data_IF_016116162856
#
_entry.id   IF_016116162856
#
_cell.length_a   1.000
_cell.length_b   1.000
_cell.length_c   1.000
_cell.angle_alpha   90.00
_cell.angle_beta   90.00
_cell.angle_gamma   90.00
#
_symmetry.space_group_name_H-M   'P 1'
#
loop_
_entity.id
_entity.type
_entity.pdbx_description
1 polymer ?
#
# COMPACT_ATOMS: atom_id res chain seq x y z
N UNK A 1 -56.52 25.68 -21.37
CA UNK A 1 -56.51 24.53 -20.84
C UNK A 1 -55.10 24.45 -20.26
N UNK A 2 -54.90 23.96 -18.81
CA UNK A 2 -53.61 24.70 -18.21
C UNK A 2 -52.13 23.09 -18.52
N UNK A 3 -51.27 22.81 -18.86
CA UNK A 3 -50.41 22.30 -18.87
C UNK A 3 -50.31 21.24 -17.67
N UNK A 4 -50.60 20.09 -17.16
CA UNK A 4 -50.05 19.72 -16.12
C UNK A 4 -48.23 18.95 -16.51
N UNK A 5 -47.48 19.70 -16.48
CA UNK A 5 -46.07 18.80 -15.75
C UNK A 5 -46.27 18.01 -14.41
N UNK A 6 -46.23 16.60 -14.80
CA UNK A 6 -45.89 16.13 -13.78
C UNK A 6 -44.57 15.61 -13.60
N UNK A 7 -43.82 16.39 -12.72
CA UNK A 7 -42.80 15.80 -11.75
C UNK A 7 -42.92 14.96 -10.44
N UNK A 8 -42.21 14.23 -10.85
CA UNK A 8 -41.99 13.00 -9.76
C UNK A 8 -41.01 13.03 -9.14
N UNK A 9 -41.17 13.51 -7.60
CA UNK A 9 -39.73 13.90 -7.12
C UNK A 9 -40.14 12.58 -6.13
N UNK A 10 -39.25 11.61 -6.35
CA UNK A 10 -39.10 10.77 -5.35
C UNK A 10 -38.38 10.82 -3.97
N UNK A 11 -39.00 11.32 -3.63
CA UNK A 11 -38.47 11.47 -1.94
C UNK A 11 -38.12 10.19 -1.08
N UNK A 12 -36.60 10.02 -1.55
CA UNK A 12 -36.01 8.80 -0.77
C UNK A 12 -35.74 9.42 0.71
N UNK A 13 -36.52 9.38 1.48
CA UNK A 13 -36.49 9.47 3.17
C UNK A 13 -35.91 8.34 3.44
N UNK A 14 -34.64 8.11 3.51
CA UNK A 14 -33.73 6.98 4.27
C UNK A 14 -33.30 7.31 5.48
N UNK A 15 -34.46 6.37 6.40
CA UNK A 15 -34.06 6.52 8.03
C UNK A 15 -32.07 6.32 7.97
N UNK A 16 -31.82 6.93 8.41
CA UNK A 16 -30.38 7.32 9.26
C UNK A 16 -29.98 5.89 10.50
N UNK A 17 -31.27 5.96 11.30
CA UNK A 17 -31.23 5.46 12.07
C UNK A 17 -30.89 3.82 12.11
N UNK A 18 -31.10 2.87 11.04
CA UNK A 18 -30.75 1.69 10.97
C UNK A 18 -29.47 1.43 11.08
N UNK A 19 -28.78 1.93 10.01
CA UNK A 19 -26.84 1.90 10.10
C UNK A 19 -26.59 2.01 11.49
N UNK A 20 -27.05 2.55 12.13
CA UNK A 20 -26.22 3.20 13.62
C UNK A 20 -26.27 1.71 14.44
N UNK A 21 -27.09 0.71 14.33
CA UNK A 21 -27.25 -0.63 15.38
C UNK A 21 -25.92 -1.99 14.57
N UNK A 22 -25.26 -1.96 13.91
CA UNK A 22 -25.04 -2.58 13.22
C UNK A 22 -23.18 -2.93 13.45
N UNK A 23 -22.83 -0.77 13.70
CA UNK A 23 -21.73 -0.82 13.81
C UNK A 23 -20.94 -0.89 14.96
N UNK A 24 -21.23 -1.89 16.14
CA UNK A 24 -20.41 -2.06 17.53
C UNK A 24 -19.55 -3.21 17.48
N UNK A 25 -18.75 -3.74 16.18
CA UNK A 25 -17.26 -4.66 17.00
C UNK A 25 -16.86 -4.62 15.86
N UNK A 26 -15.65 -4.07 16.05
CA UNK A 26 -13.72 -3.78 15.86
C UNK A 26 -13.44 -3.13 15.22
N UNK A 27 -12.43 -2.44 15.10
CA UNK A 27 -11.73 -1.21 15.03
C UNK A 27 -10.44 -1.45 13.73
N UNK A 28 -11.11 -1.82 12.59
CA UNK A 28 -9.86 -1.82 11.57
C UNK A 28 -10.68 -0.81 10.40
N UNK A 29 -10.17 -0.02 9.68
CA UNK A 29 -10.78 1.10 8.47
C UNK A 29 -11.05 0.57 7.51
N UNK A 30 -10.54 -0.73 6.93
CA UNK A 30 -11.07 -1.66 5.68
C UNK A 30 -12.49 -2.05 6.39
N UNK A 31 -12.77 -2.37 7.28
CA UNK A 31 -13.99 -2.53 7.85
C UNK A 31 -15.40 -1.34 7.43
N UNK A 32 -14.70 -0.17 7.61
CA UNK A 32 -15.94 0.99 7.32
C UNK A 32 -16.24 1.35 5.73
N UNK A 33 -15.13 1.38 5.07
CA UNK A 33 -14.72 1.53 3.73
C UNK A 33 -15.43 0.09 2.86
N UNK A 34 -15.20 -1.13 3.35
CA UNK A 34 -15.68 -2.21 2.71
C UNK A 34 -17.15 -2.13 3.10
N UNK A 35 -17.79 -1.70 4.26
CA UNK A 35 -18.93 -2.42 4.40
C UNK A 35 -19.88 -0.76 3.58
N UNK A 36 -19.38 0.08 3.14
CA UNK A 36 -19.95 1.31 2.58
C UNK A 36 -19.90 0.73 1.19
N UNK A 37 -19.28 0.17 1.06
CA UNK A 37 -19.29 -1.01 -0.86
C UNK A 37 -19.95 -2.03 -0.55
N UNK A 38 -19.91 -2.12 0.41
CA UNK A 38 -20.82 -3.53 0.21
C UNK A 38 -22.22 -3.28 0.08
N UNK A 39 -22.62 -2.28 0.72
CA UNK A 39 -23.78 -1.59 0.66
C UNK A 39 -24.02 -0.56 -0.59
N UNK A 40 -23.34 -0.19 -1.16
CA UNK A 40 -23.40 0.90 -2.50
C UNK A 40 -23.56 -0.66 -3.54
N UNK A 41 -23.08 -1.66 -3.99
CA UNK A 41 -23.32 -2.93 -4.69
C UNK A 41 -24.51 -2.88 -4.38
N UNK A 42 -25.28 -3.36 -3.46
CA UNK A 42 -26.14 -4.48 -2.61
C UNK A 42 -27.39 -3.04 -3.54
N UNK A 43 -27.28 -2.11 -2.97
CA UNK A 43 -27.93 -0.93 -3.77
C UNK A 43 -28.17 -0.74 -5.28
N UNK A 44 -27.07 -0.93 -5.93
CA UNK A 44 -26.83 -0.81 -7.40
C UNK A 44 -27.23 -2.28 -7.68
N UNK A 45 -27.10 -3.37 -7.14
CA UNK A 45 -27.41 -4.55 -7.90
C UNK A 45 -29.31 -5.02 -7.64
N UNK A 46 -29.84 -4.07 -7.26
CA UNK A 46 -31.10 -4.39 -6.68
C UNK A 46 -31.89 -3.21 -8.42
N UNK A 47 -31.20 -1.89 -8.30
CA UNK A 47 -31.56 -1.32 -9.21
C UNK A 47 -31.36 -1.40 -10.51
N UNK A 48 -30.26 -2.34 -10.80
CA UNK A 48 -29.73 -2.98 -12.24
C UNK A 48 -30.91 -3.90 -12.40
N UNK A 49 -31.19 -4.73 -11.45
CA UNK A 49 -32.45 -5.74 -11.27
C UNK A 49 -34.26 -4.76 -12.22
N UNK A 50 -34.08 -3.73 -11.47
CA UNK A 50 -35.17 -2.97 -11.89
C UNK A 50 -35.10 -2.65 -13.63
N UNK A 51 -34.24 -2.14 -13.85
CA UNK A 51 -33.54 -1.44 -15.20
C UNK A 51 -34.03 -2.63 -16.22
N UNK A 52 -33.07 -3.69 -15.48
CA UNK A 52 -33.19 -5.04 -16.75
C UNK A 52 -34.88 -5.86 -17.13
N UNK A 53 -35.65 -6.01 -16.45
CA UNK A 53 -37.18 -5.81 -15.49
C UNK A 53 -37.69 -4.87 -16.98
N UNK A 54 -37.61 -3.76 -16.47
CA UNK A 54 -38.51 -2.65 -17.32
C UNK A 54 -37.69 -3.18 -18.98
N UNK A 55 -36.50 -2.85 -19.52
CA UNK A 55 -35.95 -2.98 -20.33
C UNK A 55 -36.45 -4.40 -21.35
N UNK A 56 -36.56 -5.56 -20.66
CA UNK A 56 -37.52 -6.46 -20.88
C UNK A 56 -39.00 -6.48 -21.39
N UNK A 57 -39.63 -5.55 -20.64
CA UNK A 57 -40.80 -5.17 -20.61
C UNK A 57 -41.10 -4.83 -21.90
N UNK A 58 -40.39 -3.30 -22.28
CA UNK A 58 -40.24 -2.49 -23.31
C UNK A 58 -39.73 -3.18 -24.52
N UNK A 59 -38.72 -4.38 -24.61
CA UNK A 59 -38.64 -4.99 -25.35
C UNK A 59 -39.80 -6.53 -26.25
N UNK A 60 -40.30 -6.46 -25.21
CA UNK A 60 -42.01 -7.44 -25.05
C UNK A 60 -43.16 -6.58 -26.03
N UNK A 61 -43.21 -5.04 -25.91
CA UNK A 61 -44.01 -4.18 -26.53
C UNK A 61 -43.58 -3.87 -27.71
N UNK A 62 -42.06 -3.48 -28.23
CA UNK A 62 -41.55 -3.57 -29.44
C UNK A 62 -41.77 -4.80 -30.36
N UNK A 63 -41.62 -5.82 -29.99
CA UNK A 63 -42.32 -7.45 -30.39
C UNK A 63 -43.44 -6.87 -31.06
N UNK A 64 -44.15 -7.06 -29.99
CA UNK A 64 -45.86 -7.65 -30.38
C UNK A 64 -46.40 -5.85 -31.32
N UNK A 65 -45.52 -4.99 -31.25
CA UNK A 65 -45.81 -3.83 -32.31
C UNK A 65 -45.35 -4.33 -33.14
N UNK A 66 -44.20 -4.77 -33.64
CA UNK A 66 -43.73 -5.29 -34.63
C UNK A 66 -44.30 -6.61 -35.59
N UNK A 67 -44.55 -7.22 -34.97
CA UNK A 67 -45.79 -8.13 -35.48
C UNK A 67 -47.03 -7.59 -35.92
N UNK A 68 -47.86 -6.75 -35.19
CA UNK A 68 -48.89 -5.85 -35.48
C UNK A 68 -48.87 -4.82 -36.73
N UNK A 69 -47.81 -4.18 -37.06
CA UNK A 69 -47.10 -3.42 -38.07
C UNK A 69 -47.18 -4.59 -39.42
N UNK A 70 -46.38 -5.45 -39.49
CA UNK A 70 -46.27 -6.37 -40.64
C UNK A 70 -47.84 -6.73 -40.71
N UNK A 71 -48.70 -7.41 -39.56
CA UNK A 71 -49.73 -7.26 -40.11
C UNK A 71 -50.73 -6.99 -40.82
N UNK A 72 -50.76 -5.41 -40.31
CA UNK A 72 -51.50 -4.19 -41.01
C UNK A 72 -51.72 -4.13 -42.58
N UNK A 73 -52.93 -3.76 -42.75
CA UNK A 73 -53.06 -3.53 -44.10
C UNK A 73 -53.40 -2.29 -44.44
N UNK A 74 -53.67 -1.27 -43.56
CA UNK A 74 -54.06 0.05 -43.85
C UNK A 74 -52.54 0.88 -43.67
N UNK A 75 -52.45 1.60 -44.65
CA UNK A 75 -51.07 2.85 -44.24
C UNK A 75 -51.45 3.40 -43.16
N UNK A 76 -52.73 4.09 -42.68
CA UNK A 76 -52.22 4.81 -41.31
C UNK A 76 -52.28 4.26 -40.34
N UNK A 77 -52.81 3.01 -40.15
CA UNK A 77 -52.69 2.12 -39.37
C UNK A 77 -50.99 2.25 -38.56
N UNK A 78 -50.32 1.68 -39.79
CA UNK A 78 -49.24 1.34 -39.76
C UNK A 78 -48.32 2.82 -39.38
N UNK A 79 -48.94 4.05 -39.89
CA UNK A 79 -47.75 5.15 -39.47
C UNK A 79 -48.39 5.25 -37.99
N UNK A 80 -49.21 5.06 -37.25
CA UNK A 80 -49.18 5.06 -35.51
C UNK A 80 -48.82 4.33 -34.82
N UNK A 81 -48.78 2.65 -35.37
CA UNK A 81 -48.27 1.60 -34.69
C UNK A 81 -46.63 2.06 -35.19
N UNK A 82 -45.87 2.40 -36.06
CA UNK A 82 -44.21 3.25 -36.09
C UNK A 82 -43.92 4.25 -34.96
N UNK A 83 -45.01 5.20 -34.99
CA UNK A 83 -44.79 6.58 -33.81
C UNK A 83 -44.64 5.77 -32.28
N UNK A 84 -45.62 4.82 -32.26
CA UNK A 84 -45.75 3.99 -30.88
C UNK A 84 -44.87 3.30 -30.62
N UNK A 85 -43.43 2.52 -31.39
CA UNK A 85 -42.83 1.76 -31.58
C UNK A 85 -41.22 2.89 -31.40
N UNK A 86 -41.53 3.67 -32.25
CA UNK A 86 -40.03 5.44 -32.37
C UNK A 86 -40.56 5.85 -30.63
N UNK A 87 -41.41 5.80 -29.99
CA UNK A 87 -41.52 5.83 -28.27
C UNK A 87 -41.20 4.92 -27.64
N UNK A 88 -41.39 3.99 -27.97
CA UNK A 88 -41.19 2.76 -27.34
C UNK A 88 -39.36 2.52 -27.25
N UNK A 89 -38.69 2.77 -28.45
CA UNK A 89 -37.09 2.90 -28.76
C UNK A 89 -36.65 3.72 -27.93
N UNK A 90 -37.52 5.23 -27.34
CA UNK A 90 -36.65 6.33 -26.97
C UNK A 90 -36.85 5.60 -25.43
N UNK A 91 -38.23 5.40 -24.81
CA UNK A 91 -37.89 4.52 -23.39
C UNK A 91 -37.70 3.84 -23.34
N UNK A 92 -36.97 2.95 -23.99
CA UNK A 92 -36.12 1.51 -23.93
C UNK A 92 -34.32 2.24 -24.15
N UNK A 93 -33.69 3.12 -24.59
CA UNK A 93 -32.55 4.10 -24.74
C UNK A 93 -32.55 4.67 -23.62
N UNK A 94 -33.81 5.30 -22.90
CA UNK A 94 -33.96 6.13 -21.34
C UNK A 94 -33.55 5.26 -20.59
N UNK A 95 -33.97 4.07 -20.68
CA UNK A 95 -33.63 2.72 -19.08
C UNK A 95 -32.40 2.82 -19.69
N UNK A 96 -31.78 2.47 -20.98
CA UNK A 96 -30.21 1.88 -21.15
C UNK A 96 -29.02 2.98 -20.42
N UNK A 97 -29.19 4.05 -20.78
CA UNK A 97 -28.91 5.47 -20.22
C UNK A 97 -28.47 5.21 -18.89
N UNK A 98 -29.65 5.18 -18.24
CA UNK A 98 -29.97 4.92 -16.33
C UNK A 98 -29.31 3.89 -15.90
N UNK A 99 -29.08 3.12 -16.68
CA UNK A 99 -28.28 1.83 -16.21
C UNK A 99 -27.03 2.38 -16.41
N UNK A 100 -26.40 2.71 -17.56
CA UNK A 100 -24.70 3.37 -17.78
C UNK A 100 -24.74 4.31 -16.66
N UNK A 101 -25.35 5.25 -16.64
CA UNK A 101 -25.13 6.19 -15.24
C UNK A 101 -25.13 5.66 -13.74
N UNK A 102 -25.68 5.04 -13.46
CA UNK A 102 -25.76 3.74 -12.32
C UNK A 102 -24.56 2.92 -11.91
N UNK A 103 -24.10 2.77 -13.53
CA UNK A 103 -22.65 1.78 -13.89
C UNK A 103 -21.45 2.95 -13.24
N UNK A 104 -21.66 4.05 -13.76
CA UNK A 104 -20.61 5.01 -13.61
C UNK A 104 -20.60 5.50 -12.50
N UNK A 105 -21.72 5.85 -11.25
CA UNK A 105 -22.20 6.55 -9.87
C UNK A 105 -21.23 5.55 -9.05
N UNK A 106 -21.68 4.27 -9.10
CA UNK A 106 -20.86 3.04 -8.55
C UNK A 106 -19.47 2.82 -8.77
N UNK A 107 -19.01 2.72 -10.16
CA UNK A 107 -17.46 3.05 -10.18
C UNK A 107 -16.79 4.12 -9.44
N UNK A 108 -17.21 5.12 -9.81
CA UNK A 108 -16.91 6.63 -9.46
C UNK A 108 -16.52 6.36 -7.95
N UNK A 109 -17.66 6.15 -7.78
CA UNK A 109 -17.63 6.09 -6.13
C UNK A 109 -16.90 5.18 -5.01
N UNK A 110 -17.03 4.13 -6.19
CA UNK A 110 -15.69 2.75 -5.46
C UNK A 110 -14.49 3.56 -5.29
N UNK A 111 -14.73 4.21 -6.59
CA UNK A 111 -12.75 4.66 -6.77
C UNK A 111 -12.47 5.68 -5.72
N UNK A 112 -12.82 6.47 -5.49
CA UNK A 112 -13.11 7.64 -4.58
C UNK A 112 -12.94 6.97 -3.42
N UNK A 113 -13.92 6.25 -2.59
CA UNK A 113 -13.42 5.57 -1.12
C UNK A 113 -12.31 4.78 -1.38
N UNK A 114 -11.96 3.70 -2.58
CA UNK A 114 -10.94 3.13 -2.03
C UNK A 114 -9.70 3.76 -2.06
N UNK A 115 -9.61 5.43 -2.30
CA UNK A 115 -8.31 5.87 -2.75
C UNK A 115 -8.26 6.83 -1.20
N UNK A 116 -9.63 6.87 -0.49
CA UNK A 116 -9.49 7.74 1.04
C UNK A 116 -8.86 6.64 2.03
N UNK A 117 -9.54 5.39 1.52
CA UNK A 117 -8.89 3.98 2.33
C UNK A 117 -7.27 4.25 2.40
N UNK A 118 -7.07 4.04 1.33
CA UNK A 118 -5.63 4.21 1.43
C UNK A 118 -4.29 5.34 2.03
N UNK A 119 -5.19 6.63 1.70
CA UNK A 119 -4.32 7.11 2.73
C UNK A 119 -4.02 7.07 4.36
N UNK A 120 -5.02 6.11 4.70
CA UNK A 120 -5.05 5.52 6.46
C UNK A 120 -4.46 4.48 6.25
N UNK A 121 -4.19 3.38 5.18
CA UNK A 121 -3.14 2.52 5.25
C UNK A 121 -2.03 2.74 5.05
N UNK A 122 -1.61 3.58 4.49
CA UNK A 122 0.10 3.90 4.26
C UNK A 122 0.36 4.29 5.95
N UNK A 123 -0.34 4.85 6.82
CA UNK A 123 0.32 4.81 7.95
C UNK A 123 0.01 4.59 9.13
N UNK A 124 -0.04 2.90 9.70
CA UNK A 124 0.48 2.39 10.90
C UNK A 124 1.47 2.47 11.87
N UNK A 125 1.02 3.43 12.80
CA UNK A 125 2.31 3.68 13.42
C UNK A 125 2.74 3.01 14.11
N UNK A 126 2.00 1.42 14.42
CA UNK A 126 2.27 0.02 15.08
C UNK A 126 3.62 -0.53 14.31
N UNK A 127 3.39 -0.26 12.74
CA UNK A 127 4.42 -0.90 11.92
C UNK A 127 5.24 0.11 11.93
N UNK A 128 5.88 1.15 11.91
CA UNK A 128 6.02 2.49 12.05
C UNK A 128 7.46 1.78 13.21
N UNK A 129 6.96 1.45 14.68
CA UNK A 129 7.47 1.09 15.80
C UNK A 129 8.38 -0.07 15.52
N UNK A 130 7.58 -1.03 15.00
CA UNK A 130 8.24 -2.43 15.04
C UNK A 130 9.30 -2.22 14.03
N UNK A 131 8.90 -2.08 12.88
CA UNK A 131 9.99 -1.95 11.95
C UNK A 131 11.13 -1.53 12.24
N UNK A 132 10.89 -0.16 12.79
CA UNK A 132 12.05 1.04 13.51
C UNK A 132 12.93 0.12 14.66
N UNK A 133 12.49 -0.73 15.45
CA UNK A 133 12.77 -1.56 16.71
C UNK A 133 13.90 -2.56 16.24
N UNK A 134 13.40 -3.30 14.94
CA UNK A 134 13.54 -4.32 14.48
C UNK A 134 14.89 -3.84 13.36
N UNK A 135 14.94 -2.87 12.77
CA UNK A 135 16.54 -2.42 11.95
C UNK A 135 17.43 -1.38 12.94
N UNK A 136 17.20 -1.00 13.92
CA UNK A 136 17.62 -0.88 15.07
C UNK A 136 18.48 -2.10 15.74
N UNK A 137 18.27 -2.89 15.87
CA UNK A 137 18.24 -4.32 16.28
C UNK A 137 19.86 -4.99 15.34
N UNK A 138 19.32 -4.80 14.35
CA UNK A 138 19.63 -5.26 12.64
C UNK A 138 21.18 -4.91 12.89
N UNK A 139 21.29 -3.66 12.75
CA UNK A 139 22.51 -2.63 12.94
C UNK A 139 23.01 -2.50 13.93
N UNK A 140 22.87 -2.74 14.92
CA UNK A 140 23.71 -3.20 16.20
C UNK A 140 24.05 -4.16 16.50
N UNK A 141 23.55 -5.43 15.51
CA UNK A 141 24.31 -6.86 15.47
C UNK A 141 25.72 -6.90 13.99
N UNK A 142 25.47 -6.00 13.00
CA UNK A 142 26.19 -5.52 12.65
C UNK A 142 27.90 -4.87 13.09
N UNK A 143 27.59 -4.91 14.42
CA UNK A 143 28.88 -3.60 14.87
C UNK A 143 29.39 -4.28 16.22
N UNK A 144 30.82 -5.02 15.17
CA UNK A 144 31.71 -5.31 16.60
C UNK A 144 31.62 -4.79 17.61
N UNK A 145 32.16 -3.39 17.32
CA UNK A 145 31.87 -3.08 18.84
C UNK A 145 30.79 -2.86 20.11
N UNK A 146 29.78 -3.43 19.50
CA UNK A 146 28.56 -3.81 20.52
C UNK A 146 28.90 -5.16 21.50
N UNK A 147 29.81 -5.87 20.99
CA UNK A 147 30.25 -7.38 21.80
C UNK A 147 31.04 -7.53 22.88
N UNK A 148 30.93 -7.77 24.01
CA UNK A 148 31.74 -7.90 24.74
C UNK A 148 33.30 -7.99 24.84
N UNK A 149 34.08 -7.33 25.60
CA UNK A 149 35.34 -7.28 25.21
C UNK A 149 36.17 -6.44 24.09
N UNK A 150 34.99 -6.22 22.84
CA UNK A 150 35.66 -6.00 21.79
C UNK A 150 35.89 -4.54 21.57
N UNK A 151 35.95 -3.68 22.19
CA UNK A 151 35.92 -1.99 22.83
C UNK A 151 37.58 -2.31 22.95
N UNK A 152 37.62 -2.94 24.19
CA UNK A 152 39.08 -2.73 25.13
C UNK A 152 39.96 -3.42 24.27
N UNK A 153 39.33 -4.29 23.24
CA UNK A 153 40.87 -5.27 22.56
C UNK A 153 41.04 -4.42 21.46
N UNK A 154 39.72 -3.93 20.78
CA UNK A 154 40.33 -2.94 19.69
C UNK A 154 41.38 -1.61 19.81
N UNK A 155 40.84 -1.11 21.14
CA UNK A 155 41.97 0.14 21.18
C UNK A 155 43.52 -0.99 21.52
N UNK A 156 43.55 -1.87 21.79
CA UNK A 156 45.09 -2.51 21.77
C UNK A 156 45.28 -2.76 20.58
N UNK A 157 44.57 -3.33 19.92
CA UNK A 157 45.24 -3.17 18.42
C UNK A 157 45.38 -2.05 17.61
N UNK A 158 44.21 -1.41 17.97
CA UNK A 158 44.69 0.55 17.16
C UNK A 158 46.22 1.04 17.71
N UNK A 159 46.62 0.53 19.02
CA UNK A 159 47.80 1.10 19.19
C UNK A 159 49.07 0.75 18.52
N UNK A 160 48.97 -0.73 18.68
CA UNK A 160 49.93 -1.47 17.61
C UNK A 160 49.49 -0.90 16.14
N UNK A 161 48.61 -0.72 15.40
CA UNK A 161 48.83 -0.26 14.27
C UNK A 161 49.41 1.37 14.69
N UNK A 162 49.10 1.85 15.22
CA UNK A 162 49.86 3.18 15.22
C UNK A 162 51.27 3.08 15.54
N UNK A 163 51.41 2.34 16.04
CA UNK A 163 53.32 2.07 16.75
C UNK A 163 53.63 1.36 15.65
N UNK A 164 53.11 0.45 14.77
CA UNK A 164 53.99 -0.24 13.75
C UNK A 164 53.57 0.44 12.43
N UNK A 165 53.48 1.16 12.19
CA UNK A 165 52.87 2.04 11.34
C UNK A 165 54.34 2.54 10.18
N UNK A 166 55.29 2.80 10.93
CA UNK A 166 56.54 3.33 10.14
C UNK A 166 57.62 2.18 9.67
N UNK A 167 57.11 1.08 10.05
CA UNK A 167 57.87 0.03 9.83
C UNK A 167 56.95 -0.95 8.49
N UNK A 168 56.08 -0.52 8.27
CA UNK A 168 54.87 -1.65 7.89
C UNK A 168 53.47 -1.32 6.97
N UNK A 169 53.78 -0.53 5.45
CA UNK A 169 52.84 0.75 4.43
C UNK A 169 51.78 -0.31 4.50
N UNK A 170 51.37 -1.21 4.80
CA UNK A 170 50.24 -1.74 5.02
C UNK A 170 49.81 -1.44 6.00
N UNK A 171 50.01 -1.38 7.26
CA UNK A 171 50.03 -0.98 8.70
C UNK A 171 49.77 0.66 8.74
N UNK A 172 50.10 0.99 7.47
CA UNK A 172 50.29 2.80 7.37
C UNK A 172 49.17 3.21 6.76
N UNK A 173 48.12 1.95 5.94
CA UNK A 173 47.27 1.99 5.34
C UNK A 173 46.25 1.87 5.55
N UNK A 174 46.16 0.84 6.87
CA UNK A 174 45.38 0.95 7.77
C UNK A 174 45.20 1.96 8.82
N UNK A 175 46.25 2.48 9.59
CA UNK A 175 46.08 3.76 10.70
C UNK A 175 45.50 4.78 9.96
N UNK A 176 45.64 5.04 8.38
CA UNK A 176 44.81 6.29 7.65
C UNK A 176 43.55 6.00 7.80
N UNK A 177 42.77 4.86 7.07
CA UNK A 177 41.75 4.22 7.20
C UNK A 177 41.14 4.47 8.60
N UNK A 178 41.63 3.69 9.68
CA UNK A 178 40.99 3.59 10.83
C UNK A 178 40.92 5.50 11.12
N UNK A 179 42.04 6.35 10.76
CA UNK A 179 42.22 8.03 11.36
C UNK A 179 40.60 8.89 10.39
N UNK A 180 40.22 8.27 9.25
CA UNK A 180 39.70 8.96 8.02
C UNK A 180 38.19 8.48 8.27
N UNK A 181 37.92 7.15 9.17
CA UNK A 181 36.48 6.74 9.31
C UNK A 181 36.22 7.09 10.63
N UNK A 182 37.31 7.58 11.67
CA UNK A 182 36.69 8.28 13.15
C UNK A 182 36.14 7.10 13.62
N UNK A 183 35.62 7.15 14.72
CA UNK A 183 35.52 5.82 15.94
C UNK A 183 34.60 4.82 14.80
N UNK A 184 34.99 3.42 14.73
CA UNK A 184 34.12 2.52 14.51
C UNK A 184 32.85 2.08 15.13
N UNK A 185 32.70 2.84 15.74
CA UNK A 185 31.42 2.61 16.39
C UNK A 185 30.02 3.22 16.00
N UNK A 186 30.48 4.05 14.91
CA UNK A 186 29.41 5.27 14.89
C UNK A 186 29.34 4.80 12.70
N UNK A 187 29.23 3.48 13.07
CA UNK A 187 28.67 2.26 11.76
C UNK A 187 29.34 2.54 11.03
N UNK A 188 30.52 2.93 10.63
CA UNK A 188 31.52 2.35 9.61
C UNK A 188 31.69 0.76 8.87
N UNK A 189 30.72 -0.05 7.55
CA UNK A 189 30.46 -1.48 8.31
C UNK A 189 31.71 -2.22 8.07
N UNK A 190 32.54 -3.23 8.62
CA UNK A 190 33.24 -4.08 8.51
C UNK A 190 33.64 -4.90 7.45
N UNK A 191 33.17 -4.03 6.06
CA UNK A 191 32.82 -5.07 4.80
C UNK A 191 33.08 -4.33 3.63
N UNK A 192 33.46 -4.54 2.36
CA UNK A 192 34.28 -4.12 1.09
C UNK A 192 35.77 -4.05 1.11
N UNK A 193 35.99 -3.02 0.63
CA UNK A 193 37.38 -2.91 0.16
C UNK A 193 38.67 -2.79 0.99
N UNK A 194 38.41 -2.49 2.83
CA UNK A 194 38.43 -1.85 3.95
C UNK A 194 38.61 -3.49 4.62
N UNK A 195 38.12 -4.67 4.44
CA UNK A 195 38.17 -5.84 4.85
C UNK A 195 39.02 -6.74 4.86
N UNK A 196 39.95 -6.44 3.92
CA UNK A 196 41.02 -7.31 3.97
C UNK A 196 42.56 -6.62 4.68
N UNK A 197 42.60 -5.40 4.35
CA UNK A 197 43.27 -4.70 5.29
C UNK A 197 43.48 -4.73 6.78
N UNK A 198 42.05 -4.67 7.21
CA UNK A 198 42.22 -4.89 8.60
C UNK A 198 42.25 -6.42 9.26
N UNK A 199 41.46 -7.18 8.61
CA UNK A 199 41.99 -9.29 8.50
C UNK A 199 43.45 -9.71 8.35
N UNK A 200 44.13 -9.07 7.56
CA UNK A 200 45.71 -8.80 7.61
C UNK A 200 46.42 -7.93 8.79
N UNK A 201 45.55 -6.79 9.23
CA UNK A 201 46.11 -6.21 10.43
C UNK A 201 46.23 -6.82 11.40
N UNK A 202 44.70 -7.71 12.04
CA UNK A 202 44.90 -8.44 13.22
C UNK A 202 45.48 -10.13 12.88
N UNK A 203 45.79 -10.07 11.86
CA UNK A 203 46.68 -11.34 11.78
C UNK A 203 47.94 -11.06 12.19
N UNK A 204 48.85 -9.52 11.46
CA UNK A 204 50.04 -9.55 11.88
C UNK A 204 50.08 -9.06 13.55
N UNK A 205 48.92 -8.58 14.01
CA UNK A 205 48.87 -8.25 15.46
C UNK A 205 48.99 -9.61 16.60
N UNK A 206 48.11 -10.58 15.97
CA UNK A 206 48.20 -11.86 16.60
C UNK A 206 49.54 -12.45 16.59
N UNK A 207 50.24 -12.19 14.91
CA UNK A 207 51.64 -12.64 15.11
C UNK A 207 52.30 -12.25 16.06
N UNK A 208 52.61 -11.05 15.91
CA UNK A 208 53.79 -9.89 16.95
C UNK A 208 53.77 -10.54 18.36
N UNK A 209 52.47 -11.06 18.79
CA UNK A 209 52.21 -11.32 20.28
C UNK A 209 53.13 -12.51 20.61
N UNK A 210 54.02 -12.83 21.96
CA UNK A 210 54.84 -13.85 22.21
C UNK A 210 54.15 -14.43 23.00
N UNK A 211 54.94 -15.56 23.56
CA UNK A 211 54.43 -16.65 24.63
C UNK A 211 54.16 -16.09 26.12
N UNK A 212 54.68 -14.91 26.42
CA UNK A 212 54.23 -13.90 27.51
C UNK A 212 52.68 -13.46 27.48
N UNK A 213 51.96 -13.05 26.18
CA UNK A 213 50.91 -12.34 25.34
C UNK A 213 49.98 -13.23 25.22
N UNK A 214 49.91 -14.41 25.62
CA UNK A 214 49.21 -15.92 25.69
C UNK A 214 47.86 -15.53 25.52
N UNK A 215 47.43 -14.71 26.70
CA UNK A 215 45.82 -14.51 26.90
C UNK A 215 45.46 -13.30 25.88
N UNK A 216 46.60 -12.65 25.55
CA UNK A 216 45.88 -11.48 24.84
C UNK A 216 46.01 -11.77 23.05
N UNK A 217 47.05 -12.96 22.67
CA UNK A 217 46.92 -13.99 21.58
C UNK A 217 44.99 -14.72 21.46
N UNK A 218 44.95 -15.29 22.77
CA UNK A 218 44.22 -16.24 22.50
C UNK A 218 42.33 -15.40 22.29
N UNK A 219 42.51 -14.53 22.90
CA UNK A 219 41.30 -12.96 22.91
C UNK A 219 41.65 -12.48 21.51
N UNK A 220 42.69 -12.24 20.98
CA UNK A 220 43.04 -11.66 19.62
C UNK A 220 42.58 -12.78 18.66
N UNK A 221 42.80 -14.30 18.24
CA UNK A 221 41.80 -14.99 18.15
C UNK A 221 40.48 -14.86 18.26
N UNK A 222 39.65 -14.82 19.16
CA UNK A 222 38.43 -14.64 19.10
C UNK A 222 38.02 -13.46 18.68
N UNK A 223 38.79 -12.11 18.58
CA UNK A 223 38.16 -11.12 18.33
C UNK A 223 38.56 -11.42 16.67
N UNK A 224 39.06 -11.82 16.39
CA UNK A 224 39.11 -11.77 14.71
C UNK A 224 38.12 -13.09 14.11
N UNK A 225 37.65 -14.24 14.62
CA UNK A 225 36.48 -14.66 14.37
C UNK A 225 34.83 -14.08 14.57
N UNK A 226 35.09 -13.53 15.59
CA UNK A 226 34.11 -12.27 16.04
C UNK A 226 33.82 -11.40 14.76
N UNK A 227 34.98 -10.67 14.44
CA UNK A 227 34.79 -10.02 13.22
C UNK A 227 34.29 -9.91 11.95
N UNK A 228 34.99 -11.45 11.69
CA UNK A 228 35.10 -12.43 10.29
C UNK A 228 33.15 -12.75 10.55
N UNK A 229 32.34 -13.33 11.53
CA UNK A 229 31.41 -13.74 11.60
C UNK A 229 30.24 -12.00 11.58
N UNK A 230 30.70 -11.25 11.99
CA UNK A 230 30.24 -10.34 12.13
C UNK A 230 29.64 -9.50 10.39
N UNK A 231 31.07 -9.84 9.88
CA UNK A 231 31.55 -8.94 8.70
C UNK A 231 31.18 -9.65 7.69
N UNK A 232 30.93 -11.15 7.59
CA UNK A 232 29.85 -11.80 7.09
C UNK A 232 28.54 -11.45 7.28
N UNK A 233 27.95 -11.31 8.79
CA UNK A 233 26.46 -11.44 8.67
C UNK A 233 26.07 -9.84 8.08
N UNK A 234 27.05 -9.15 8.22
CA UNK A 234 26.80 -7.75 7.22
C UNK A 234 26.80 -7.70 6.07
N UNK A 235 27.60 -8.58 5.42
CA UNK A 235 27.71 -8.62 3.52
C UNK A 235 26.63 -9.25 3.56
N UNK A 236 25.70 -10.07 4.18
CA UNK A 236 24.50 -10.50 3.26
C UNK A 236 23.59 -10.04 3.63
N UNK A 237 23.35 -8.93 5.22
CA UNK A 237 22.40 -7.88 5.14
C UNK A 237 22.75 -6.91 4.48
N UNK A 238 23.59 -6.37 3.65
CA UNK A 238 23.28 -5.46 2.92
C UNK A 238 23.09 -5.81 1.91
N UNK A 239 23.09 -6.83 1.10
CA UNK A 239 22.52 -7.51 -0.06
C UNK A 239 21.10 -7.35 -0.01
N UNK A 240 20.49 -8.00 0.84
CA UNK A 240 18.27 -7.65 1.62
C UNK A 240 18.39 -6.09 1.69
N UNK A 241 19.21 -5.05 1.97
CA UNK A 241 18.97 -3.92 2.56
C UNK A 241 18.84 -2.85 1.35
N UNK A 242 19.85 -3.47 -0.10
CA UNK A 242 19.68 -3.26 -1.22
C UNK A 242 17.88 -2.87 -1.87
N UNK A 243 17.29 -4.05 -1.43
CA UNK A 243 16.50 -4.19 -1.77
C UNK A 243 15.53 -3.42 -1.06
N UNK A 244 15.63 -3.03 -0.19
CA UNK A 244 15.06 -2.50 1.02
C UNK A 244 14.74 -0.48 0.56
N UNK A 245 16.15 -0.47 0.20
CA UNK A 245 16.03 1.19 -0.85
C UNK A 245 15.52 1.04 -1.95
N UNK A 246 15.42 0.22 -2.66
CA UNK A 246 14.47 0.18 -4.13
C UNK A 246 12.94 -0.15 -3.59
N UNK A 247 12.59 -0.75 -2.81
CA UNK A 247 10.86 -0.82 -2.05
C UNK A 247 10.77 0.82 -1.39
N UNK A 248 11.33 0.97 -0.87
CA UNK A 248 11.33 2.25 -0.65
C UNK A 248 10.95 3.91 -1.01
N UNK A 249 11.79 3.68 -2.33
CA UNK A 249 11.99 4.57 -3.54
C UNK A 249 10.52 4.46 -4.19
N UNK A 250 10.18 2.82 -4.08
CA UNK A 250 8.72 2.54 -5.11
C UNK A 250 7.39 3.08 -4.41
N UNK A 251 7.72 3.01 -3.16
CA UNK A 251 6.61 4.03 -2.02
C UNK A 251 6.65 4.98 -2.13
N UNK A 252 7.87 5.75 -2.11
CA UNK A 252 8.01 7.11 -2.30
C UNK A 252 7.17 7.62 -3.97
N UNK A 253 7.17 6.92 -4.69
CA UNK A 253 7.24 7.10 -6.14
C UNK A 253 5.43 6.84 -6.11
N UNK A 254 5.11 6.22 -5.34
CA UNK A 254 3.56 5.68 -4.76
C UNK A 254 2.31 6.51 -4.19
N UNK A 255 3.43 7.27 -2.72
CA UNK A 255 2.83 7.98 -2.25
C UNK A 255 2.35 9.43 -3.22
N UNK A 256 3.27 9.96 -4.23
CA UNK A 256 3.52 11.13 -4.82
C UNK A 256 2.56 10.72 -6.22
N UNK A 257 1.92 9.74 -6.64
CA UNK A 257 1.46 9.62 -7.34
C UNK A 257 -0.23 9.67 -6.71
N UNK A 258 -0.58 8.66 -5.45
CA UNK A 258 -1.74 8.84 -4.70
C UNK A 258 -2.14 9.71 -4.11
N UNK A 259 -0.61 11.35 -3.68
CA UNK A 259 -0.74 12.73 -3.68
C UNK A 259 -1.53 13.06 -4.80
N UNK A 260 -1.24 13.11 -6.09
CA UNK A 260 -1.98 13.49 -7.24
C UNK A 260 -3.27 13.04 -7.53
N UNK A 261 -3.73 12.15 -7.43
CA UNK A 261 -4.80 11.52 -7.76
C UNK A 261 -5.49 11.92 -6.24
N UNK A 262 -5.59 12.21 -5.24
CA UNK A 262 -6.50 12.87 -4.25
C UNK A 262 -6.72 13.91 -4.82
N UNK A 263 -5.68 15.16 -5.10
CA UNK A 263 -5.46 15.71 -4.94
C UNK A 263 -6.69 16.30 -6.63
N UNK A 264 -6.74 15.83 -7.91
CA UNK A 264 -7.20 15.31 -8.88
C UNK A 264 -8.93 14.78 -8.43
N UNK A 265 -9.33 13.94 -7.90
CA UNK A 265 -10.56 13.27 -7.07
C UNK A 265 -10.99 14.41 -6.49
N UNK A 266 -10.73 14.68 -5.38
CA UNK A 266 -10.97 15.45 -4.03
C UNK A 266 -10.97 16.82 -4.12
N UNK A 267 -9.95 17.57 -4.67
CA UNK A 267 -10.13 18.90 -4.69
C UNK A 267 -10.85 19.18 -6.41
N UNK A 268 -10.18 18.99 -6.89
CA UNK A 268 -11.03 19.09 -8.36
C UNK A 268 -12.51 18.58 -8.65
N UNK A 269 -12.22 17.94 -8.92
CA UNK A 269 -13.56 17.08 -8.83
C UNK A 269 -14.67 16.96 -8.39
N UNK A 270 -14.69 16.61 -7.07
CA UNK A 270 -15.44 16.49 -5.51
C UNK A 270 -15.55 17.59 -5.52
N UNK A 271 -14.52 18.79 -4.95
CA UNK A 271 -14.72 20.11 -4.35
C UNK A 271 -14.45 19.99 -2.91
N UNK A 272 -14.12 18.98 -2.49
CA UNK A 272 -13.78 18.30 -1.42
C UNK A 272 -12.46 19.02 -0.56
N UNK A 273 -12.23 20.08 -0.13
CA UNK A 273 -10.68 20.70 0.66
C UNK A 273 -9.83 19.01 1.45
N UNK A 274 -8.38 18.81 0.67
CA UNK A 274 -7.92 17.78 1.56
C UNK A 274 -7.50 17.56 3.24
N UNK A 275 -7.52 19.47 3.70
CA UNK A 275 -7.12 19.73 4.80
C UNK A 275 -8.76 18.78 5.67
N UNK A 276 -9.88 19.54 4.93
CA UNK A 276 -11.38 19.52 5.95
C UNK A 276 -11.52 17.56 5.71
N UNK A 277 -10.67 16.79 4.29
CA UNK A 277 -10.83 15.64 4.33
C UNK A 277 -10.02 14.56 5.94
N UNK A 278 -8.98 15.43 5.64
CA UNK A 278 -7.46 14.95 6.71
C UNK A 278 -8.41 14.85 8.41
N UNK A 279 -8.92 15.98 8.42
CA UNK A 279 -9.63 16.14 9.92
C UNK A 279 -11.24 15.48 9.66
N UNK A 280 -11.85 15.07 9.06
CA UNK A 280 -13.08 14.66 9.07
C UNK A 280 -13.13 13.08 9.08
N UNK A 281 -12.03 12.61 8.46
CA UNK A 281 -11.58 10.92 7.68
C UNK A 281 -10.09 10.66 8.87
N UNK A 282 -9.13 10.97 8.05
CA UNK A 282 -7.70 10.27 8.54
C UNK A 282 -7.56 10.36 9.87
N UNK A 283 -7.72 11.44 10.31
CA UNK A 283 -7.55 11.99 11.39
C UNK A 283 -8.56 11.72 12.69
N UNK A 284 -9.66 11.76 12.62
CA UNK A 284 -10.88 11.23 12.63
C UNK A 284 -11.32 9.99 13.44
N UNK A 285 -11.02 9.83 15.05
CA UNK A 285 -10.97 8.49 15.51
C UNK A 285 -12.68 7.75 16.05
N UNK A 286 -13.80 8.53 15.87
CA UNK A 286 -15.15 8.00 15.67
C UNK A 286 -15.04 7.44 14.81
N UNK A 287 -15.50 6.22 14.70
CA UNK A 287 -15.86 5.38 13.09
C UNK A 287 -17.41 5.74 12.65
N UNK A 288 -18.63 6.48 13.43
CA UNK A 288 -19.78 6.36 12.87
C UNK A 288 -19.50 7.60 12.48
N UNK A 289 -18.76 8.62 12.87
CA UNK A 289 -18.61 9.96 11.99
C UNK A 289 -17.60 9.70 11.00
N UNK A 290 -16.93 8.90 10.62
CA UNK A 290 -15.78 8.30 9.63
C UNK A 290 -16.87 7.71 8.35
N UNK A 291 -17.91 6.63 9.05
CA UNK A 291 -19.03 5.98 7.94
C UNK A 291 -19.82 7.02 7.69
N UNK A 292 -20.29 7.90 8.40
CA UNK A 292 -21.37 8.91 7.41
C UNK A 292 -20.10 10.12 6.44
N UNK A 293 -19.21 10.16 6.88
CA UNK A 293 -18.55 11.11 5.70
C UNK A 293 -18.08 10.29 4.74
N UNK A 294 -17.88 8.98 4.88
CA UNK A 294 -17.48 8.10 3.76
C UNK A 294 -18.66 7.81 2.77
N UNK A 295 -19.64 7.98 3.13
CA UNK A 295 -21.32 8.23 2.66
C UNK A 295 -21.51 9.48 2.01
N UNK A 296 -21.39 10.89 2.54
CA UNK A 296 -21.55 11.69 1.95
C UNK A 296 -20.31 11.91 0.69
N UNK A 297 -19.43 11.36 0.74
CA UNK A 297 -18.39 12.02 0.05
C UNK A 297 -18.95 10.64 -1.30
N UNK A 298 -19.10 9.61 -1.09
CA UNK A 298 -19.73 8.94 -1.75
C UNK A 298 -20.91 9.66 -2.64
N UNK A 299 -21.82 10.00 -2.49
CA UNK A 299 -23.44 10.73 -2.38
C UNK A 299 -22.74 12.09 -3.80
N UNK A 300 -21.56 12.40 -2.96
CA UNK A 300 -20.90 13.67 -3.69
C UNK A 300 -20.70 13.29 -4.89
N UNK A 301 -19.90 12.06 -5.13
CA UNK A 301 -19.07 11.74 -6.13
C UNK A 301 -20.42 10.97 -7.54
N UNK A 302 -21.26 10.36 -6.67
CA UNK A 302 -22.64 10.11 -7.96
C UNK A 302 -23.29 11.17 -8.78
N UNK A 303 -23.56 12.00 -7.52
CA UNK A 303 -24.30 13.83 -8.13
C UNK A 303 -22.89 14.16 -8.99
N UNK A 304 -21.97 13.89 -9.33
CA UNK A 304 -20.50 14.28 -10.05
C UNK A 304 -21.01 13.81 -11.55
N UNK A 305 -20.80 12.88 -11.46
CA UNK A 305 -21.62 12.07 -12.65
C UNK A 305 -22.85 12.54 -13.20
N UNK A 306 -24.20 12.69 -12.58
CA UNK A 306 -25.06 13.22 -13.26
C UNK A 306 -24.81 14.91 -13.63
N UNK A 307 -24.34 15.55 -12.81
CA UNK A 307 -23.41 17.03 -13.09
C UNK A 307 -23.24 16.96 -14.72
N UNK A 308 -21.76 15.42 -14.79
CA UNK A 308 -21.21 15.86 -15.81
C UNK A 308 -21.92 15.73 -17.30
N UNK A 309 -22.69 14.29 -16.73
CA UNK A 309 -23.61 13.75 -17.80
C UNK A 309 -25.00 15.05 -18.53
N UNK A 310 -25.85 16.11 -17.29
CA UNK A 310 -26.04 17.10 -18.07
C UNK A 310 -25.31 17.77 -18.65
N UNK A 311 -24.60 18.72 -18.60
CA UNK A 311 -23.20 19.82 -19.01
C UNK A 311 -22.65 18.88 -20.22
N UNK A 312 -22.08 17.70 -20.12
CA UNK A 312 -21.51 17.23 -21.43
C UNK A 312 -21.70 15.85 -22.11
N UNK A 313 -22.93 15.65 -22.72
CA UNK A 313 -23.47 14.48 -22.77
C UNK A 313 -22.76 13.71 -23.28
N UNK A 314 -22.00 14.00 -24.77
CA UNK A 314 -21.24 13.21 -25.55
C UNK A 314 -19.90 12.56 -24.53
N UNK A 315 -18.91 13.53 -23.74
CA UNK A 315 -17.91 13.11 -23.72
C UNK A 315 -17.50 12.93 -21.86
N UNK A 316 -18.61 13.12 -21.43
CA UNK A 316 -18.94 12.68 -19.85
C UNK A 316 -17.97 11.58 -19.20
N UNK A 317 -18.03 10.31 -19.81
CA UNK A 317 -17.51 9.30 -19.06
C UNK A 317 -15.82 9.47 -18.73
N UNK A 318 -15.26 10.22 -19.84
CA UNK A 318 -13.66 10.18 -20.37
C UNK A 318 -12.53 10.04 -18.51
N UNK A 319 -13.28 11.46 -18.66
CA UNK A 319 -11.82 11.75 -17.43
C UNK A 319 -12.67 10.99 -16.52
N UNK A 320 -13.75 10.89 -15.64
CA UNK A 320 -14.20 9.48 -14.56
C UNK A 320 -13.53 8.17 -14.94
N UNK A 321 -13.38 7.91 -16.14
CA UNK A 321 -12.39 6.42 -16.36
C UNK A 321 -11.69 6.12 -16.18
N UNK A 322 -10.82 7.44 -16.81
CA UNK A 322 -9.47 7.81 -16.95
C UNK A 322 -8.92 7.91 -15.09
N UNK A 323 -9.55 8.64 -14.15
CA UNK A 323 -9.44 8.60 -12.88
C UNK A 323 -9.83 7.02 -12.27
N UNK A 324 -10.88 6.47 -12.37
CA UNK A 324 -11.02 5.21 -12.07
C UNK A 324 -10.01 4.31 -12.51
N UNK A 325 -9.50 3.96 -13.73
CA UNK A 325 -8.25 3.70 -13.81
C UNK A 325 -6.90 3.26 -13.28
N UNK A 326 -7.16 5.58 -13.00
CA UNK A 326 -5.77 5.58 -12.23
C UNK A 326 -5.82 4.62 -10.83
N UNK A 327 -7.06 5.16 -10.27
CA UNK A 327 -7.09 4.33 -8.56
C UNK A 327 -6.89 3.12 -8.69
N UNK A 328 -6.85 2.04 -9.68
CA UNK A 328 -6.93 0.66 -9.57
C UNK A 328 -5.36 0.22 -9.98
N UNK A 329 -4.93 0.92 -11.03
CA UNK A 329 -3.69 0.75 -10.97
C UNK A 329 -2.78 1.35 -9.94
N UNK A 330 -2.78 2.09 -8.76
CA UNK A 330 -2.07 2.55 -7.60
C UNK A 330 -2.66 1.55 -6.77
N UNK A 331 -3.68 1.06 -6.62
CA UNK A 331 -4.13 -0.05 -5.54
C UNK A 331 -3.34 -1.63 -6.07
N UNK A 332 -3.38 -2.30 -7.48
CA UNK A 332 -2.62 -2.87 -7.69
C UNK A 332 -1.17 -2.44 -7.04
N UNK A 333 -0.27 -1.50 -7.56
CA UNK A 333 0.67 -1.31 -7.03
C UNK A 333 1.11 -1.32 -5.66
N UNK A 334 0.23 -0.71 -5.01
CA UNK A 334 0.28 -0.86 -3.51
C UNK A 334 0.19 -2.46 -3.24
N UNK A 335 -0.41 -2.95 -3.51
CA UNK A 335 -0.53 -4.84 -3.52
C UNK A 335 0.63 -5.44 -3.77
N UNK A 336 1.40 -4.71 -4.90
CA UNK A 336 2.39 -5.48 -5.15
C UNK A 336 3.63 -4.75 -4.49
N UNK A 337 4.05 -3.66 -4.09
CA UNK A 337 5.01 -3.27 -2.52
C UNK A 337 4.56 -4.39 -1.33
N UNK A 338 3.31 -4.21 -1.19
CA UNK A 338 3.42 -5.16 0.25
C UNK A 338 3.75 -6.50 -0.17
N UNK A 339 3.59 -7.37 -1.25
CA UNK A 339 4.49 -8.04 -1.62
C UNK A 339 5.63 -8.18 -1.42
N UNK A 340 6.30 -7.48 -2.38
CA UNK A 340 7.98 -6.98 -1.70
C UNK A 340 8.53 -6.88 -0.87
N UNK A 341 7.36 -6.38 -0.30
CA UNK A 341 7.53 -6.12 1.67
C UNK A 341 7.91 -7.19 2.28
N UNK A 342 6.94 -7.74 2.27
CA UNK A 342 6.78 -9.10 2.65
C UNK A 342 7.92 -10.39 2.63
N UNK A 343 8.41 -10.20 1.21
CA UNK A 343 9.34 -11.43 0.45
C UNK A 343 10.75 -10.63 1.10
N UNK A 344 10.55 -9.41 1.74
CA UNK A 344 12.26 -9.18 1.98
C UNK A 344 12.31 -9.30 3.56
N UNK A 345 11.19 -9.45 4.12
CA UNK A 345 10.91 -9.66 5.52
C UNK A 345 11.39 -11.28 5.21
N UNK A 346 11.20 -11.93 4.60
CA UNK A 346 11.25 -13.36 4.57
C UNK A 346 12.39 -13.85 4.48
N UNK A 347 13.28 -12.57 3.71
CA UNK A 347 14.43 -13.26 3.72
C UNK A 347 16.07 -12.60 4.68
N UNK A 348 14.78 -11.78 5.85
CA UNK A 348 15.74 -11.31 7.08
C UNK A 348 15.38 -12.79 7.65
N UNK A 349 14.54 -13.72 7.76
CA UNK A 349 14.40 -14.72 8.24
C UNK A 349 15.68 -16.07 7.93
N UNK A 350 15.22 -15.80 6.17
CA UNK A 350 16.66 -16.47 5.71
C UNK A 350 18.39 -16.26 6.90
N UNK A 351 18.23 -15.03 7.04
CA UNK A 351 19.80 -14.56 7.48
C UNK A 351 19.93 -15.02 8.64
N UNK A 352 18.80 -14.90 9.70
CA UNK A 352 18.68 -14.86 11.11
C UNK A 352 18.59 -16.60 10.97
N UNK A 353 18.35 -17.48 10.57
CA UNK A 353 18.40 -18.73 10.51
C UNK A 353 19.71 -19.56 10.43
N UNK A 354 20.41 -19.10 8.96
CA UNK A 354 21.91 -19.02 9.02
C UNK A 354 22.71 -18.71 9.43
N UNK A 355 22.79 -17.72 10.57
CA UNK A 355 23.35 -17.54 11.75
C UNK A 355 23.00 -17.94 13.40
N UNK A 356 21.87 -18.12 13.44
CA UNK A 356 21.36 -19.07 14.87
C UNK A 356 22.26 -19.69 15.59
N UNK A 357 23.08 -20.41 14.73
CA UNK A 357 23.98 -21.56 15.25
C UNK A 357 25.55 -20.74 15.38
N UNK A 358 25.52 -19.49 15.06
CA UNK A 358 27.59 -18.99 15.19
C UNK A 358 27.52 -18.52 16.78
N UNK A 359 28.41 -19.35 16.59
CA UNK A 359 29.08 -19.18 17.99
C UNK A 359 28.55 -17.46 18.92
N UNK A 360 29.10 -16.22 18.26
CA UNK A 360 29.16 -15.42 18.41
C UNK A 360 27.82 -14.64 18.35
N UNK A 361 26.96 -15.37 17.44
CA UNK A 361 25.49 -14.00 16.76
C UNK A 361 24.57 -15.04 17.73
N UNK A 362 24.43 -16.16 17.93
CA UNK A 362 23.52 -16.94 18.55
C UNK A 362 21.94 -16.04 19.29
N UNK A 363 23.13 -15.69 20.13
CA UNK A 363 22.02 -14.55 21.26
C UNK A 363 21.32 -13.64 20.65
N UNK A 364 22.19 -12.32 19.96
CA UNK A 364 21.33 -11.41 19.24
C UNK A 364 20.29 -12.00 17.64
N UNK A 365 20.72 -13.22 17.13
CA UNK A 365 19.98 -14.00 16.56
C UNK A 365 18.66 -13.81 17.12
N UNK A 366 18.14 -14.44 18.22
CA UNK A 366 17.32 -14.68 19.01
C UNK A 366 16.24 -13.01 19.27
N UNK A 367 17.01 -12.43 19.87
CA UNK A 367 16.30 -11.38 19.80
C UNK A 367 16.39 -10.56 18.21
N UNK A 368 16.87 -10.66 17.37
CA UNK A 368 16.24 -10.26 16.05
C UNK A 368 15.03 -11.28 15.45
N UNK A 369 14.87 -12.61 15.60
CA UNK A 369 13.87 -13.09 15.22
C UNK A 369 13.00 -12.72 15.66
N UNK A 370 12.75 -12.84 17.52
CA UNK A 370 11.76 -12.10 18.04
C UNK A 370 11.16 -10.80 17.50
N UNK A 371 12.08 -9.76 17.32
CA UNK A 371 11.81 -8.62 16.15
C UNK A 371 10.90 -8.33 15.25
N UNK A 372 11.33 -9.15 14.30
CA UNK A 372 11.32 -9.65 13.05
C UNK A 372 9.74 -10.35 13.02
N UNK A 373 9.24 -11.49 13.88
CA UNK A 373 8.06 -11.63 14.29
C UNK A 373 7.35 -10.92 13.89
N UNK A 374 7.47 -9.54 15.14
CA UNK A 374 6.71 -8.86 15.85
C UNK A 374 6.17 -7.85 14.12
N UNK A 375 7.65 -7.71 13.82
CA UNK A 375 7.30 -6.67 12.08
C UNK A 375 6.48 -7.41 11.22
N UNK A 376 6.31 -8.50 11.35
CA UNK A 376 6.10 -9.80 9.97
C UNK A 376 4.69 -9.57 10.80
N UNK A 377 4.13 -10.30 11.36
CA UNK A 377 3.02 -10.50 12.32
C UNK A 377 2.18 -9.14 12.12
N UNK A 378 2.76 -7.93 12.62
CA UNK A 378 1.97 -6.62 12.80
C UNK A 378 1.81 -6.20 10.60
N UNK A 379 2.90 -6.50 9.94
CA UNK A 379 2.45 -6.08 8.50
C UNK A 379 1.11 -7.30 8.31
N UNK A 380 1.46 -8.32 8.18
CA UNK A 380 0.69 -9.63 7.78
C UNK A 380 -0.75 -9.14 8.59
N UNK A 381 -1.14 -8.68 9.59
CA UNK A 381 -2.52 -8.25 10.09
C UNK A 381 -3.29 -7.08 9.46
N UNK A 382 -1.94 -6.37 9.37
CA UNK A 382 -2.51 -4.81 8.57
C UNK A 382 -2.86 -4.92 7.23
N UNK A 383 -1.89 -5.49 6.54
CA UNK A 383 -1.84 -5.77 4.60
C UNK A 383 -1.81 -7.27 4.10
N UNK A 384 -2.81 -7.47 3.74
CA UNK A 384 -3.24 -8.49 2.94
C UNK A 384 -2.70 -8.34 1.58
N UNK A 385 -1.76 -8.40 1.00
CA UNK A 385 -1.34 -7.99 -0.41
C UNK A 385 -1.85 -8.68 -1.43
N UNK A 386 -2.46 -10.00 -1.30
CA UNK A 386 -3.38 -11.22 -2.09
C UNK A 386 -4.69 -10.42 -2.57
N UNK A 387 -5.61 -9.52 -1.25
CA UNK A 387 -6.67 -9.31 -1.34
C UNK A 387 -6.58 -8.31 -1.92
N UNK A 388 -5.61 -7.08 -1.79
CA UNK A 388 -5.34 -6.19 -2.36
C UNK A 388 -5.62 -6.08 -3.98
N UNK A 389 -4.72 -6.95 -4.49
CA UNK A 389 -4.63 -7.32 -6.25
C UNK A 389 -5.62 -7.85 -6.43
N UNK A 390 -6.70 -9.01 -5.94
CA UNK A 390 -7.91 -9.96 -5.84
C UNK A 390 -8.91 -8.11 -6.34
N UNK A 391 -9.33 -7.46 -4.95
CA UNK A 391 -10.01 -6.57 -5.08
C UNK A 391 -10.09 -5.42 -6.11
N UNK A 392 -8.75 -5.14 -6.46
CA UNK A 392 -8.58 -4.40 -7.52
C UNK A 392 -8.59 -4.60 -9.15
N UNK A 393 -8.51 -5.91 -9.07
CA UNK A 393 -9.47 -6.78 -10.02
C UNK A 393 -10.93 -6.41 -10.40
N UNK A 394 -11.48 -6.45 -9.40
CA UNK A 394 -13.18 -6.76 -8.81
C UNK A 394 -13.85 -5.75 -8.67
N UNK A 395 -13.02 -4.43 -8.67
CA UNK A 395 -13.18 -3.26 -8.28
C UNK A 395 -14.31 -2.72 -9.16
N UNK A 396 -14.44 -2.53 -10.19
CA UNK A 396 -15.25 -1.76 -11.22
C UNK A 396 -15.82 -2.97 -11.73
N UNK A 397 -17.43 -2.44 -12.19
CA UNK A 397 -18.27 -3.23 -13.05
C UNK A 397 -17.93 -3.11 -14.47
N UNK A 398 -17.40 -4.26 -15.16
CA UNK A 398 -17.65 -4.21 -16.88
C UNK A 398 -19.01 -4.63 -17.12
N UNK A 399 -19.34 -3.93 -18.04
CA UNK A 399 -20.69 -3.94 -18.93
C UNK A 399 -20.10 -5.32 -19.69
#
# INVERSE_FOLDING_TARGET
>A
MKKLTLSLSLFVAVSASAVSQSLSATSSDERVTDQVLKELNRERALLSQNLDFRIKEIDSKINNLDESIKNSRNASDKVEKLLERVKFLEERQSEIDKNTISVYKYNYSSAVLNLASMEREIKPLNLFNSSREFYSTLDQVSNPMHYEGYQEWFGKFQNFVKDSQEDNARLAALNHIIEVTGDLSQGTPFVGMFAGSLFDGIGTFINSLNRRDKELREQSVQMLKLTTSVSQFTHDKDLIETEWEAINKSLDELKNIQDKAMTENFEQMLGIDLKAFGRKFTNETDAKKRTQYILDISKIAENKIVEERESNPENWKQSYHDQMLAVQNLKIRFGDITFRILENLNKYEGLIEKYKKDPYLKEKMGDLELKLDIVKNSFESTFNPQEYIKASNEMYIVE
#
